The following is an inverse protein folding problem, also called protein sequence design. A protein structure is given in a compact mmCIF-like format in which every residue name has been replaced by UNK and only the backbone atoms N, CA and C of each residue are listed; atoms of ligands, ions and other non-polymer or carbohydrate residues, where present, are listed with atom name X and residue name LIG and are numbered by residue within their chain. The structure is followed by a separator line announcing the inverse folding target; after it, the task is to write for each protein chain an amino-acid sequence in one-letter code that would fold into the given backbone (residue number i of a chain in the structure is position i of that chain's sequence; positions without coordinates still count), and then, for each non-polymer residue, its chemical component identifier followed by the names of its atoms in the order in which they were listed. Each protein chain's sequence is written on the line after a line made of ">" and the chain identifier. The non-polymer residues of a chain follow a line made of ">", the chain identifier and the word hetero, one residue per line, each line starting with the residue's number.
data_IF_648252920108
#
_entry.id   IF_648252920108
#
_cell.length_a   1.000
_cell.length_b   1.000
_cell.length_c   1.000
_cell.angle_alpha   90.00
_cell.angle_beta   90.00
_cell.angle_gamma   90.00
#
_symmetry.space_group_name_H-M   'P 1'
#
loop_
_entity.id
_entity.type
_entity.pdbx_description
1 polymer ?
#
# COMPACT_ATOMS: atom_id res chain seq x y z
N UNK A 1 66.83 21.32 -12.26
CA UNK A 1 67.24 20.20 -12.24
C UNK A 1 66.35 19.26 -12.19
N UNK A 2 66.34 18.01 -13.44
CA UNK A 2 66.62 17.22 -13.63
C UNK A 2 65.78 16.16 -13.53
N UNK A 3 64.91 15.51 -14.25
CA UNK A 3 65.01 14.74 -15.28
C UNK A 3 63.90 13.78 -15.38
N UNK A 4 62.89 13.55 -16.18
CA UNK A 4 63.15 12.68 -17.70
C UNK A 4 63.05 11.44 -16.96
N UNK A 5 62.10 10.27 -17.33
CA UNK A 5 61.46 9.70 -18.67
C UNK A 5 61.02 8.70 -18.23
N UNK A 6 60.24 8.33 -19.64
CA UNK A 6 59.96 6.98 -20.07
C UNK A 6 59.10 5.78 -19.33
N UNK A 7 57.92 5.63 -19.88
CA UNK A 7 57.79 5.11 -21.14
C UNK A 7 57.77 3.27 -21.18
N UNK A 8 56.58 2.60 -21.46
CA UNK A 8 56.60 1.78 -22.24
C UNK A 8 54.94 1.12 -22.37
N UNK A 9 54.91 0.71 -23.90
CA UNK A 9 54.00 -0.19 -24.73
C UNK A 9 53.21 -1.02 -23.89
N UNK A 10 52.04 -1.54 -23.60
CA UNK A 10 51.54 -2.67 -23.51
C UNK A 10 50.37 -3.22 -24.69
N UNK A 11 49.84 -3.57 -25.16
CA UNK A 11 49.06 -4.17 -26.40
C UNK A 11 48.07 -4.28 -26.27
N UNK A 12 47.11 -4.21 -26.97
CA UNK A 12 45.65 -4.51 -26.76
C UNK A 12 45.35 -6.07 -26.94
N UNK A 13 44.00 -6.25 -26.28
CA UNK A 13 43.13 -7.26 -26.89
C UNK A 13 41.75 -6.57 -26.87
N UNK A 14 41.69 -7.74 -28.46
CA UNK A 14 40.50 -7.08 -28.93
C UNK A 14 39.39 -8.80 -28.27
N UNK A 15 39.07 -7.66 -27.34
CA UNK A 15 37.75 -9.21 -26.92
C UNK A 15 36.30 -9.04 -28.08
N UNK A 16 36.20 -10.31 -28.75
CA UNK A 16 35.34 -10.47 -29.79
C UNK A 16 33.82 -10.68 -29.40
N UNK A 17 33.23 -9.69 -29.39
CA UNK A 17 31.74 -9.65 -29.03
C UNK A 17 31.31 -10.84 -29.77
N UNK A 18 30.57 -11.96 -28.52
CA UNK A 18 29.84 -12.85 -29.34
C UNK A 18 27.87 -12.60 -29.78
N UNK A 19 27.92 -12.33 -30.46
CA UNK A 19 26.83 -12.59 -30.93
C UNK A 19 25.55 -13.51 -30.89
N UNK A 20 24.93 -13.77 -29.86
CA UNK A 20 23.96 -14.79 -29.87
C UNK A 20 23.17 -14.19 -30.81
N UNK A 21 22.47 -15.38 -31.43
CA UNK A 21 21.33 -15.44 -32.35
C UNK A 21 20.13 -15.81 -31.68
N UNK A 22 18.74 -14.92 -32.48
CA UNK A 22 18.14 -14.85 -31.83
C UNK A 22 16.72 -15.90 -32.33
N UNK A 23 16.20 -16.73 -31.65
CA UNK A 23 15.37 -17.82 -32.89
C UNK A 23 14.44 -16.80 -33.39
N UNK A 24 14.06 -17.47 -34.60
CA UNK A 24 12.63 -16.79 -35.64
C UNK A 24 11.66 -17.95 -35.03
N UNK A 25 10.51 -16.95 -34.58
CA UNK A 25 9.20 -17.26 -34.56
C UNK A 25 8.73 -17.74 -36.02
N UNK A 26 8.31 -19.19 -35.47
CA UNK A 26 7.03 -19.69 -36.33
C UNK A 26 5.90 -19.51 -36.47
N UNK A 27 5.73 -18.08 -37.84
CA UNK A 27 4.18 -17.40 -37.41
C UNK A 27 3.42 -19.17 -38.31
N UNK A 28 2.44 -19.58 -37.33
CA UNK A 28 0.93 -20.61 -37.91
C UNK A 28 0.04 -19.78 -37.54
N UNK A 29 -0.47 -19.11 -38.81
CA UNK A 29 -1.59 -19.00 -39.34
C UNK A 29 -2.92 -19.62 -39.03
N UNK A 30 -3.62 -20.18 -37.99
CA UNK A 30 -4.91 -20.98 -38.42
C UNK A 30 -5.99 -19.71 -38.29
N UNK A 31 -6.51 -20.13 -39.53
CA UNK A 31 -7.71 -19.48 -39.48
C UNK A 31 -8.95 -20.00 -38.67
N UNK A 32 -9.39 -19.06 -38.31
CA UNK A 32 -10.88 -19.02 -37.24
C UNK A 32 -11.98 -19.07 -38.62
N UNK A 33 -12.70 -19.97 -38.62
CA UNK A 33 -14.07 -20.14 -38.76
C UNK A 33 -15.03 -19.31 -38.38
N UNK A 34 -16.42 -18.47 -39.09
CA UNK A 34 -17.06 -18.34 -38.41
C UNK A 34 -18.20 -18.59 -38.12
N UNK A 35 -18.84 -18.04 -36.79
CA UNK A 35 -20.34 -19.21 -36.65
C UNK A 35 -21.40 -18.64 -37.62
N UNK A 36 -22.03 -19.66 -37.86
CA UNK A 36 -23.42 -19.51 -38.16
C UNK A 36 -24.66 -18.54 -37.58
N UNK A 37 -25.13 -17.44 -38.33
CA UNK A 37 -26.26 -16.63 -38.18
C UNK A 37 -27.46 -17.31 -37.37
N UNK A 38 -27.86 -17.29 -36.00
CA UNK A 38 -28.74 -17.49 -35.62
C UNK A 38 -30.24 -15.99 -35.64
N UNK A 39 -31.26 -16.80 -36.30
CA UNK A 39 -32.64 -16.37 -36.72
C UNK A 39 -32.81 -15.41 -35.52
N UNK A 40 -33.40 -14.38 -35.52
CA UNK A 40 -34.57 -13.84 -34.88
C UNK A 40 -35.85 -14.61 -34.33
N UNK A 41 -36.34 -14.92 -33.19
CA UNK A 41 -37.58 -15.63 -32.84
C UNK A 41 -37.94 -14.43 -31.73
N UNK A 42 -39.41 -14.14 -32.03
CA UNK A 42 -39.63 -13.19 -31.29
C UNK A 42 -40.45 -14.11 -30.12
N UNK A 43 -40.41 -13.55 -28.68
CA UNK A 43 -41.04 -14.25 -27.44
C UNK A 43 -41.47 -13.16 -26.76
N UNK A 44 -42.34 -12.87 -26.23
CA UNK A 44 -43.15 -12.17 -25.39
C UNK A 44 -43.03 -12.04 -24.17
N UNK A 45 -43.18 -11.02 -23.16
CA UNK A 45 -42.89 -11.29 -21.48
C UNK A 45 -43.55 -11.74 -21.02
N UNK A 46 -43.05 -12.90 -20.19
CA UNK A 46 -43.06 -13.53 -18.93
C UNK A 46 -42.81 -12.81 -17.28
N UNK A 47 -43.74 -12.43 -16.75
CA UNK A 47 -44.31 -11.70 -15.69
C UNK A 47 -42.56 -12.29 -14.73
N UNK A 48 -42.15 -11.30 -13.92
CA UNK A 48 -40.96 -11.75 -12.89
C UNK A 48 -42.26 -11.77 -11.60
N UNK A 49 -41.91 -13.02 -10.93
CA UNK A 49 -41.69 -13.05 -9.29
C UNK A 49 -40.67 -12.59 -8.46
N UNK A 50 -40.82 -11.90 -8.01
CA UNK A 50 -39.85 -11.21 -6.83
C UNK A 50 -38.89 -11.97 -6.09
N UNK A 51 -38.23 -12.41 -6.39
CA UNK A 51 -36.91 -12.73 -5.25
C UNK A 51 -35.78 -11.43 -4.52
N UNK A 52 -36.26 -10.73 -3.95
CA UNK A 52 -35.63 -9.71 -2.97
C UNK A 52 -34.80 -10.26 -2.40
N UNK A 53 -33.34 -10.66 -2.30
CA UNK A 53 -31.97 -11.03 -1.63
C UNK A 53 -30.94 -10.10 -1.34
N UNK A 54 -31.23 -9.24 -0.73
CA UNK A 54 -30.04 -8.70 0.03
C UNK A 54 -28.40 -8.72 -0.71
N UNK A 55 -28.07 -8.52 -2.06
CA UNK A 55 -26.99 -7.37 -2.15
C UNK A 55 -26.80 -6.57 -2.05
N UNK A 56 -27.53 -5.12 -1.55
CA UNK A 56 -27.34 -3.76 -1.29
C UNK A 56 -26.60 -3.58 0.64
N UNK A 57 -26.34 -4.65 1.22
CA UNK A 57 -25.90 -4.31 2.54
C UNK A 57 -24.43 -4.42 3.15
N UNK A 58 -23.95 -5.70 2.00
CA UNK A 58 -22.82 -5.82 2.24
C UNK A 58 -21.33 -5.05 1.37
N UNK A 59 -22.04 -4.18 0.33
CA UNK A 59 -21.73 -3.27 -0.13
C UNK A 59 -21.40 -1.97 0.20
N UNK A 60 -22.24 -1.71 1.29
CA UNK A 60 -22.40 -0.07 1.95
C UNK A 60 -21.64 -0.48 3.21
N UNK A 61 -21.43 -1.60 3.90
CA UNK A 61 -20.91 -1.56 4.84
C UNK A 61 -18.87 -1.58 4.46
N UNK A 62 -19.14 -2.11 3.63
CA UNK A 62 -17.40 -2.55 3.13
C UNK A 62 -16.94 -0.95 3.02
N UNK A 63 -18.43 0.04 2.45
CA UNK A 63 -17.51 1.40 1.93
C UNK A 63 -17.69 2.32 3.29
N UNK A 64 -18.26 1.86 4.15
CA UNK A 64 -17.76 2.62 5.37
C UNK A 64 -16.96 2.12 6.23
N UNK A 65 -16.56 0.61 6.33
CA UNK A 65 -15.28 0.21 6.81
C UNK A 65 -14.02 0.90 5.69
N UNK A 66 -14.13 0.98 4.61
CA UNK A 66 -12.75 1.23 4.23
C UNK A 66 -12.48 3.03 4.22
N UNK A 67 -13.85 3.64 4.28
CA UNK A 67 -13.76 5.28 4.93
C UNK A 67 -13.16 4.62 6.14
N UNK A 68 -13.29 4.50 7.14
CA UNK A 68 -12.94 4.47 8.27
C UNK A 68 -10.92 4.02 8.43
N UNK A 69 -10.89 3.01 7.88
CA UNK A 69 -9.79 2.54 7.31
C UNK A 69 -8.97 3.82 6.89
N UNK A 70 -9.55 4.52 6.01
CA UNK A 70 -8.49 5.63 5.33
C UNK A 70 -8.41 7.04 6.36
N UNK A 71 -9.62 7.41 6.93
CA UNK A 71 -9.25 8.49 7.88
C UNK A 71 -9.24 7.78 9.69
N UNK A 72 -8.96 6.42 9.37
CA UNK A 72 -7.83 6.39 10.96
C UNK A 72 -6.10 6.45 9.98
N UNK A 73 -5.93 5.91 8.72
CA UNK A 73 -4.66 6.52 7.88
C UNK A 73 -3.97 7.60 8.45
N UNK A 74 -5.23 8.45 7.82
CA UNK A 74 -4.51 9.89 7.97
C UNK A 74 -4.48 11.04 9.71
N UNK A 75 -5.48 9.80 10.25
CA UNK A 75 -5.42 10.89 11.35
C UNK A 75 -3.86 9.86 12.37
N UNK A 76 -3.28 8.61 11.98
CA UNK A 76 -2.00 7.70 12.08
C UNK A 76 -0.75 8.80 11.23
N UNK A 77 -1.16 9.10 10.32
CA UNK A 77 -0.07 9.68 9.51
C UNK A 77 -0.17 11.52 10.37
N UNK A 78 -0.92 11.95 10.74
CA UNK A 78 -0.98 13.08 11.51
C UNK A 78 -0.48 12.93 12.66
N UNK A 79 -0.35 12.14 13.41
CA UNK A 79 0.19 11.97 15.12
C UNK A 79 1.60 11.55 14.49
N UNK A 80 2.02 10.03 13.41
CA UNK A 80 3.58 10.04 13.19
C UNK A 80 4.17 11.18 12.59
N UNK A 81 3.70 12.04 11.83
CA UNK A 81 3.97 12.92 10.80
C UNK A 81 4.55 14.00 11.48
N UNK A 82 3.92 14.78 12.88
CA UNK A 82 4.59 15.76 13.66
C UNK A 82 5.74 15.29 14.43
N UNK A 83 6.64 14.44 14.12
CA UNK A 83 7.66 13.49 14.37
C UNK A 83 8.90 14.47 13.03
N UNK A 84 8.35 14.36 12.36
CA UNK A 84 9.43 14.82 10.82
C UNK A 84 8.84 16.35 9.96
N UNK A 85 8.43 17.55 10.81
CA UNK A 85 7.66 18.48 10.66
C UNK A 85 8.96 19.48 10.26
N UNK A 86 9.40 19.53 8.91
CA UNK A 86 10.58 20.68 8.30
C UNK A 86 9.57 21.67 7.87
N UNK A 87 9.57 22.98 8.68
CA UNK A 87 8.50 24.14 8.19
C UNK A 87 8.67 24.75 6.35
N UNK A 88 8.10 24.03 5.74
CA UNK A 88 8.65 25.03 4.21
C UNK A 88 7.74 25.77 4.19
N UNK A 89 8.47 26.86 3.60
CA UNK A 89 8.01 28.45 3.55
C UNK A 89 6.96 28.71 2.44
N UNK A 90 5.65 28.98 3.08
CA UNK A 90 4.72 29.13 1.90
C UNK A 90 4.95 30.13 1.02
N UNK A 91 5.51 30.21 -0.26
CA UNK A 91 5.60 31.19 -1.06
C UNK A 91 4.55 31.10 -1.41
N UNK A 92 4.11 32.35 -1.38
CA UNK A 92 2.63 33.01 -2.10
C UNK A 92 2.97 33.20 -3.49
N UNK A 93 3.30 32.19 -4.34
CA UNK A 93 3.62 32.71 -6.32
C UNK A 93 2.55 33.10 -6.54
N UNK A 94 2.92 34.40 -7.39
CA UNK A 94 1.81 34.95 -8.00
C UNK A 94 1.62 33.90 -9.54
N UNK A 95 0.64 34.07 -9.79
CA UNK A 95 0.28 32.61 -11.35
C UNK A 95 0.95 33.40 -12.20
N UNK A 96 2.50 32.93 -13.08
CA UNK A 96 3.24 33.07 -14.05
C UNK A 96 1.83 32.70 -14.96
N UNK A 97 2.08 33.11 -16.64
CA UNK A 97 1.22 32.86 -17.72
C UNK A 97 2.19 31.80 -17.86
N UNK A 98 1.64 30.12 -18.17
CA UNK A 98 2.20 29.52 -18.80
C UNK A 98 1.66 28.41 -20.04
N UNK A 99 2.96 28.56 -21.06
CA UNK A 99 2.45 27.41 -22.13
C UNK A 99 1.86 26.35 -21.59
N UNK A 100 1.03 25.56 -22.85
CA UNK A 100 0.93 24.20 -22.51
C UNK A 100 1.73 23.40 -22.48
N UNK A 101 2.99 23.46 -23.10
CA UNK A 101 4.20 22.37 -23.16
C UNK A 101 4.66 22.74 -21.60
N UNK A 102 4.54 24.13 -21.35
CA UNK A 102 5.77 24.41 -19.77
C UNK A 102 4.45 23.85 -18.50
N UNK A 103 3.32 23.61 -18.94
CA UNK A 103 1.77 22.98 -17.86
C UNK A 103 2.42 21.06 -17.54
N UNK A 104 2.54 20.70 -19.44
CA UNK A 104 3.19 18.95 -18.99
C UNK A 104 3.78 19.05 -18.86
N UNK A 105 5.34 19.92 -19.37
CA UNK A 105 6.47 19.47 -18.51
C UNK A 105 6.40 19.69 -16.87
N UNK A 106 5.73 20.68 -16.08
CA UNK A 106 5.56 20.92 -14.66
C UNK A 106 4.84 19.46 -14.46
N UNK A 107 3.98 19.15 -14.86
CA UNK A 107 2.77 17.91 -14.22
C UNK A 107 4.34 16.34 -14.54
N UNK A 108 4.98 16.46 -15.56
CA UNK A 108 5.94 15.76 -15.58
C UNK A 108 6.72 15.80 -14.54
N UNK A 109 7.88 16.49 -14.42
CA UNK A 109 8.01 17.00 -13.41
C UNK A 109 8.00 16.63 -11.91
N UNK A 110 6.74 16.77 -11.56
CA UNK A 110 5.69 16.44 -10.35
C UNK A 110 5.20 14.81 -10.38
N UNK A 111 5.35 14.17 -11.39
CA UNK A 111 5.55 12.54 -11.25
C UNK A 111 6.74 12.23 -11.08
N UNK A 112 8.01 12.70 -11.68
CA UNK A 112 9.14 12.02 -11.19
C UNK A 112 9.52 12.68 -10.10
N UNK A 113 9.10 13.30 -9.20
CA UNK A 113 9.31 13.61 -8.25
C UNK A 113 8.40 12.69 -6.97
N UNK A 114 7.61 12.02 -7.42
CA UNK A 114 6.24 11.17 -6.63
C UNK A 114 5.60 11.99 -6.03
N UNK A 115 5.25 13.17 -6.41
CA UNK A 115 4.30 14.16 -5.95
C UNK A 115 3.26 13.17 -5.11
N UNK A 116 2.75 12.81 -5.62
CA UNK A 116 1.23 12.08 -5.05
C UNK A 116 1.42 10.84 -3.96
N UNK A 117 2.68 10.61 -3.58
CA UNK A 117 2.80 10.02 -2.66
C UNK A 117 3.30 10.68 -1.53
N UNK A 118 4.59 11.71 -2.24
CA UNK A 118 5.41 12.43 -1.18
C UNK A 118 4.88 13.93 -1.14
N UNK A 119 4.30 14.36 -1.70
CA UNK A 119 3.87 15.65 -1.28
C UNK A 119 4.84 16.57 -1.92
N UNK A 120 5.71 16.02 -2.34
CA UNK A 120 7.23 17.30 -3.02
C UNK A 120 6.54 16.97 -4.54
N UNK A 121 6.53 18.71 -4.72
CA UNK A 121 6.70 18.72 -5.86
C UNK A 121 5.98 20.44 -6.06
N UNK A 122 6.20 21.27 -6.88
CA UNK A 122 5.90 22.38 -7.21
C UNK A 122 4.03 22.69 -7.26
N UNK A 123 3.61 21.84 -8.47
CA UNK A 123 2.33 21.94 -8.92
C UNK A 123 2.37 22.96 -9.39
N UNK A 124 2.88 23.87 -10.28
CA UNK A 124 2.71 25.24 -10.77
C UNK A 124 1.85 24.90 -12.17
N UNK A 125 1.20 23.36 -12.58
CA UNK A 125 0.50 23.19 -13.37
C UNK A 125 -0.87 23.34 -12.60
N UNK A 126 -1.24 23.84 -11.50
CA UNK A 126 -2.53 23.44 -11.00
C UNK A 126 -3.15 25.12 -10.85
N UNK A 127 -4.55 24.92 -10.67
CA UNK A 127 -4.90 25.92 -10.10
C UNK A 127 -5.03 25.54 -8.58
N UNK A 128 -5.00 26.70 -7.46
CA UNK A 128 -4.65 26.87 -6.08
C UNK A 128 -5.86 25.75 -5.53
N UNK A 129 -7.24 26.55 -6.58
CA UNK A 129 -8.58 25.51 -5.59
C UNK A 129 -8.32 24.30 -6.32
N UNK A 130 -7.19 23.69 -7.31
CA UNK A 130 -7.62 22.37 -8.07
C UNK A 130 -8.78 21.52 -7.41
N UNK A 131 -9.47 20.91 -7.60
CA UNK A 131 -10.58 19.84 -7.44
C UNK A 131 -9.71 18.46 -7.45
N UNK A 132 -9.27 17.54 -6.26
CA UNK A 132 -8.40 16.49 -6.11
C UNK A 132 -9.44 15.38 -5.84
N UNK A 133 -9.43 14.29 -6.72
CA UNK A 133 -10.66 12.74 -6.48
C UNK A 133 -10.11 11.66 -6.53
N UNK A 134 -10.44 10.78 -5.65
CA UNK A 134 -9.56 9.45 -5.59
C UNK A 134 -11.22 8.41 -5.45
N UNK A 135 -10.65 7.21 -5.49
CA UNK A 135 -11.61 6.12 -5.26
C UNK A 135 -12.32 6.64 -3.61
N UNK A 136 -11.61 7.06 -2.74
CA UNK A 136 -12.40 7.55 -0.93
C UNK A 136 -12.57 8.82 -1.08
N UNK A 137 -11.86 9.64 -1.57
CA UNK A 137 -12.53 10.92 -1.40
C UNK A 137 -12.30 12.01 -2.56
N UNK A 138 -12.80 13.08 -2.11
CA UNK A 138 -12.77 14.26 -3.04
C UNK A 138 -12.39 15.66 -2.20
N UNK A 139 -11.79 16.37 -2.15
CA UNK A 139 -11.26 17.75 -1.60
C UNK A 139 -10.73 19.18 -3.07
N UNK A 140 -10.93 19.97 -2.39
CA UNK A 140 -10.26 20.74 -3.14
C UNK A 140 -9.50 21.33 -2.75
N UNK A 141 -8.08 22.12 -3.36
CA UNK A 141 -6.90 23.20 -2.94
C UNK A 141 -5.40 22.30 -3.15
N UNK A 142 -4.78 22.45 -3.88
CA UNK A 142 -3.12 22.41 -3.65
C UNK A 142 -2.67 21.59 -2.63
N UNK A 143 -2.89 23.23 -1.95
CA UNK A 143 -2.02 22.63 -0.34
C UNK A 143 -2.71 21.98 0.61
N UNK A 144 -3.70 21.48 0.85
CA UNK A 144 -4.34 20.43 1.27
C UNK A 144 -4.21 19.37 0.34
N UNK A 145 -3.88 19.51 -0.60
CA UNK A 145 -3.52 17.96 -1.45
C UNK A 145 -2.07 17.30 -0.75
N UNK A 146 -1.50 18.30 -1.16
CA UNK A 146 0.19 18.19 -0.88
C UNK A 146 0.67 17.71 0.93
N UNK A 147 -0.25 18.43 1.69
CA UNK A 147 -0.61 17.74 3.58
C UNK A 147 -0.94 16.40 3.36
N UNK A 148 -2.02 16.14 2.83
CA UNK A 148 -2.58 15.11 2.77
C UNK A 148 -1.79 14.10 2.50
N UNK A 149 -0.85 13.57 1.07
CA UNK A 149 -0.57 12.81 0.48
C UNK A 149 1.38 12.93 1.03
N UNK A 150 1.46 13.81 1.64
CA UNK A 150 2.90 13.98 2.72
C UNK A 150 2.97 12.93 3.73
N UNK A 151 0.99 12.95 4.51
CA UNK A 151 1.48 12.44 5.44
C UNK A 151 1.51 11.02 5.24
N UNK A 152 0.78 10.24 4.04
CA UNK A 152 0.64 9.16 3.44
C UNK A 152 2.42 8.91 3.32
N UNK A 153 2.74 9.15 2.08
CA UNK A 153 3.96 9.14 2.01
C UNK A 153 5.28 8.98 2.70
N UNK A 154 5.13 9.71 3.71
CA UNK A 154 5.96 9.63 5.29
C UNK A 154 6.08 8.34 6.13
N UNK A 155 4.94 7.47 5.53
CA UNK A 155 4.84 5.93 6.27
C UNK A 155 5.01 4.91 4.92
N UNK A 156 6.17 5.43 3.93
CA UNK A 156 6.51 4.74 2.90
C UNK A 156 7.95 4.77 2.46
N UNK A 157 8.47 3.76 2.95
CA UNK A 157 9.80 3.38 2.40
C UNK A 157 9.32 2.65 0.59
N UNK A 158 11.32 3.12 0.14
CA UNK A 158 11.15 2.20 -1.43
C UNK A 158 10.09 2.84 -2.46
N UNK A 159 9.72 3.97 -2.80
CA UNK A 159 8.62 4.32 -2.96
C UNK A 159 9.07 4.26 -4.88
N UNK A 160 8.32 3.59 -5.63
CA UNK A 160 8.36 3.45 -7.28
C UNK A 160 7.33 3.88 -7.66
N UNK A 161 7.30 4.98 -8.38
CA UNK A 161 6.00 5.11 -9.22
C UNK A 161 6.53 4.95 -11.07
N UNK A 162 6.33 4.19 -11.78
CA UNK A 162 6.12 4.29 -13.76
C UNK A 162 5.06 4.79 -13.75
N UNK A 163 5.38 5.64 -14.56
CA UNK A 163 3.91 6.36 -15.52
C UNK A 163 4.40 5.64 -17.04
N UNK A 164 3.48 4.69 -17.10
CA UNK A 164 4.30 4.01 -18.85
C UNK A 164 2.88 4.06 -19.86
N UNK A 165 1.64 5.59 -19.78
CA UNK A 165 0.88 5.61 -20.43
C UNK A 165 0.59 7.10 -20.48
N UNK A 166 0.79 8.11 -21.47
CA UNK A 166 0.72 9.28 -21.28
C UNK A 166 -0.07 10.04 -22.92
N UNK A 167 -1.30 10.54 -22.28
CA UNK A 167 -2.19 10.58 -23.68
C UNK A 167 -2.88 12.02 -23.33
N UNK A 168 -2.78 12.75 -24.04
CA UNK A 168 -3.03 14.32 -24.47
C UNK A 168 -4.31 13.79 -25.14
N UNK A 169 -5.38 15.03 -24.90
CA UNK A 169 -6.65 15.36 -25.73
C UNK A 169 -6.91 16.77 -25.64
N UNK A 170 -8.03 16.79 -26.52
CA UNK A 170 -8.41 18.30 -26.00
C UNK A 170 -8.71 18.30 -24.70
N UNK A 171 -8.29 19.51 -23.79
CA UNK A 171 -8.91 20.10 -22.91
C UNK A 171 -8.33 18.87 -21.53
N UNK A 172 -7.91 18.20 -21.66
CA UNK A 172 -7.47 16.82 -20.91
C UNK A 172 -6.23 15.81 -21.20
N UNK A 173 -5.53 15.71 -19.77
CA UNK A 173 -4.43 14.74 -19.91
C UNK A 173 -4.71 13.33 -19.57
N UNK A 174 -4.35 12.34 -20.17
CA UNK A 174 -4.77 11.47 -19.41
C UNK A 174 -3.37 10.15 -19.12
N UNK A 175 -2.81 9.92 -17.82
CA UNK A 175 -2.03 8.82 -17.91
C UNK A 175 -2.19 7.86 -16.91
N UNK A 176 -1.27 6.99 -17.20
CA UNK A 176 -1.53 5.56 -16.53
C UNK A 176 -0.06 5.27 -15.61
N UNK A 177 -0.13 4.82 -14.85
CA UNK A 177 0.76 4.57 -13.95
C UNK A 177 0.38 3.90 -12.92
N UNK A 178 1.87 2.81 -12.60
CA UNK A 178 1.75 2.29 -11.23
C UNK A 178 2.57 2.38 -9.93
N UNK A 179 2.59 2.11 -8.98
CA UNK A 179 3.35 2.31 -7.72
C UNK A 179 3.20 1.35 -6.96
N UNK A 180 4.41 1.07 -6.46
CA UNK A 180 4.72 0.40 -5.00
C UNK A 180 5.72 1.12 -3.86
N UNK A 181 5.63 0.17 -2.53
CA UNK A 181 6.28 1.15 -1.69
C UNK A 181 6.30 0.16 -0.50
N UNK A 182 7.31 -0.06 0.35
CA UNK A 182 6.96 -0.71 1.75
C UNK A 182 6.45 0.17 2.59
N UNK A 183 5.31 -0.30 3.08
CA UNK A 183 4.75 0.68 4.67
C UNK A 183 5.86 0.07 5.43
N UNK A 184 5.51 1.49 6.93
CA UNK A 184 6.43 1.22 7.97
C UNK A 184 5.78 0.70 9.08
N UNK A 185 5.10 -0.74 8.77
CA UNK A 185 4.38 -1.31 9.84
C UNK A 185 5.37 -2.32 10.43
N UNK A 186 5.12 -2.90 11.45
CA UNK A 186 6.00 -4.29 12.07
C UNK A 186 6.63 -5.11 11.12
N UNK A 187 5.46 -5.33 10.18
CA UNK A 187 5.29 -6.50 9.58
C UNK A 187 5.76 -6.04 7.79
N UNK A 188 6.00 -4.76 7.89
CA UNK A 188 6.96 -3.95 6.12
C UNK A 188 6.11 -4.91 5.24
N UNK A 189 4.61 -4.51 5.03
CA UNK A 189 3.75 -4.75 3.76
C UNK A 189 4.02 -3.97 2.59
N UNK A 190 3.61 -4.87 1.25
CA UNK A 190 4.20 -4.06 0.25
C UNK A 190 2.90 -3.65 0.09
N UNK A 191 2.89 -2.13 -0.01
CA UNK A 191 1.73 -1.37 -1.00
C UNK A 191 2.21 -1.65 -2.25
N UNK A 192 0.76 -1.79 -3.13
CA UNK A 192 1.15 -1.64 -4.59
C UNK A 192 -0.32 -1.66 -5.29
N UNK A 193 -0.20 -0.55 -6.57
CA UNK A 193 -1.29 0.05 -7.18
C UNK A 193 -0.95 -0.09 -8.75
N UNK A 194 -2.36 0.23 -9.16
CA UNK A 194 -2.12 0.40 -10.80
C UNK A 194 -3.35 1.66 -11.50
N UNK A 195 -3.31 1.91 -11.62
CA UNK A 195 -4.29 3.25 -12.28
C UNK A 195 -4.16 4.15 -13.39
N UNK A 196 -4.85 5.51 -13.34
CA UNK A 196 -5.32 6.34 -14.32
C UNK A 196 -5.34 7.68 -13.06
N UNK A 197 -5.06 8.74 -13.81
CA UNK A 197 -5.24 10.04 -13.42
C UNK A 197 -5.36 11.03 -14.58
N UNK A 198 -6.74 11.68 -14.56
CA UNK A 198 -7.07 12.25 -15.87
C UNK A 198 -7.15 13.71 -15.36
N UNK A 199 -6.36 14.65 -15.94
CA UNK A 199 -6.03 15.88 -15.67
C UNK A 199 -6.78 17.09 -16.44
N UNK A 200 -7.81 17.37 -15.96
CA UNK A 200 -9.23 18.17 -16.57
C UNK A 200 -8.30 20.16 -16.59
N UNK A 201 -7.83 20.40 -17.73
CA UNK A 201 -7.46 22.27 -17.77
C UNK A 201 -8.34 23.17 -17.84
N UNK A 202 -8.19 24.10 -17.18
CA UNK A 202 -9.53 25.00 -17.25
C UNK A 202 -9.20 25.91 -18.76
N UNK A 203 -10.00 26.15 -19.84
CA UNK A 203 -9.90 26.93 -20.66
C UNK A 203 -9.76 28.05 -20.60
N UNK A 204 -9.76 28.77 -19.56
CA UNK A 204 -8.56 30.38 -19.50
C UNK A 204 -7.47 30.15 -19.39
N UNK A 205 -7.32 29.56 -18.50
CA UNK A 205 -5.63 29.76 -17.39
C UNK A 205 -4.56 28.38 -18.39
N UNK A 206 -5.50 27.30 -19.31
CA UNK A 206 -4.94 26.16 -19.57
C UNK A 206 -4.27 25.53 -18.56
N UNK A 207 -4.61 25.91 -17.06
CA UNK A 207 -3.60 25.04 -15.67
C UNK A 207 -5.04 23.65 -15.51
N UNK A 208 -4.37 22.98 -14.52
CA UNK A 208 -5.49 21.64 -14.07
C UNK A 208 -6.37 22.40 -13.45
N UNK A 209 -7.61 22.56 -13.47
CA UNK A 209 -8.66 22.62 -12.54
C UNK A 209 -9.44 21.04 -12.12
N UNK A 210 -9.08 20.18 -12.43
CA UNK A 210 -9.52 18.44 -11.32
C UNK A 210 -8.56 17.85 -11.91
N UNK A 211 -7.94 16.81 -10.77
CA UNK A 211 -7.35 15.89 -10.98
C UNK A 211 -7.81 14.39 -9.98
N UNK A 212 -8.21 13.87 -11.10
CA UNK A 212 -8.94 12.65 -11.24
C UNK A 212 -8.22 11.17 -11.32
N UNK A 213 -8.78 10.49 -9.93
CA UNK A 213 -7.37 9.35 -10.48
C UNK A 213 -8.29 8.07 -9.95
N UNK A 214 -8.50 7.04 -10.72
CA UNK A 214 -9.21 6.13 -11.13
C UNK A 214 -8.07 4.70 -11.06
N UNK A 215 -8.34 3.88 -9.82
CA UNK A 215 -7.58 2.36 -9.92
C UNK A 215 -7.89 1.32 -10.62
N UNK A 216 -6.84 0.98 -11.50
CA UNK A 216 -7.47 -0.86 -11.99
C UNK A 216 -7.28 -1.52 -10.85
N UNK A 217 -7.02 -1.26 -10.18
CA UNK A 217 -7.23 -2.78 -8.97
C UNK A 217 -8.10 -2.27 -7.72
N UNK A 218 -9.08 -2.90 -7.85
CA UNK A 218 -10.01 -2.55 -6.38
C UNK A 218 -9.46 -2.10 -4.91
N UNK A 219 -9.93 -1.20 -4.71
CA UNK A 219 -8.84 -0.75 -3.43
C UNK A 219 -9.32 -1.44 -1.93
N UNK A 220 -9.92 -2.69 -1.90
CA UNK A 220 -10.35 -3.37 -0.89
C UNK A 220 -9.23 -4.92 -0.59
N UNK A 221 -8.97 -4.92 -2.31
CA UNK A 221 -7.95 -5.80 -2.29
C UNK A 221 -6.63 -5.76 -2.75
N UNK A 222 -6.56 -4.31 -2.42
CA UNK A 222 -5.10 -3.30 -2.29
C UNK A 222 -4.90 -3.45 -0.51
N UNK A 223 -6.01 -3.08 -0.03
CA UNK A 223 -6.04 -3.10 1.79
C UNK A 223 -5.37 -4.53 2.39
N UNK A 224 -6.17 -5.77 1.38
CA UNK A 224 -5.99 -6.88 2.39
C UNK A 224 -4.99 -7.35 2.38
N UNK A 225 -3.96 -6.78 1.06
CA UNK A 225 -2.63 -7.37 0.52
C UNK A 225 -1.79 -6.82 1.85
N UNK A 226 -2.14 -5.49 2.45
CA UNK A 226 -1.19 -5.24 3.62
C UNK A 226 -1.19 -6.21 4.41
N UNK A 227 -2.03 -6.83 4.83
CA UNK A 227 -1.81 -7.76 5.84
C UNK A 227 -0.55 -8.77 5.64
N UNK A 228 0.00 -8.91 4.29
CA UNK A 228 0.56 -9.81 3.88
C UNK A 228 2.50 -9.33 3.97
N UNK A 229 3.63 -9.37 4.57
CA UNK A 229 4.50 -9.36 4.72
C UNK A 229 4.93 -9.16 3.27
N UNK A 230 6.06 -8.10 3.21
CA UNK A 230 6.88 -7.97 1.71
C UNK A 230 7.54 -9.21 1.49
N UNK A 231 8.83 -9.59 2.75
CA UNK A 231 9.35 -10.42 2.67
C UNK A 231 8.82 -11.54 2.35
N UNK A 232 9.94 -12.61 1.19
CA UNK A 232 9.03 -14.08 1.17
C UNK A 232 9.32 -14.95 2.74
N UNK A 233 10.53 -14.77 3.17
CA UNK A 233 10.35 -15.17 4.08
C UNK A 233 10.84 -14.65 5.61
N UNK A 234 9.83 -15.05 6.18
CA UNK A 234 9.98 -14.04 7.64
C UNK A 234 11.38 -13.96 8.18
N UNK A 235 11.68 -12.64 8.63
CA UNK A 235 12.66 -12.53 9.28
C UNK A 235 12.29 -11.60 10.68
N UNK A 236 11.20 -11.51 11.03
CA UNK A 236 10.77 -10.74 12.34
C UNK A 236 9.81 -11.55 13.02
N UNK A 237 8.79 -11.86 14.31
CA UNK A 237 8.30 -12.12 14.78
C UNK A 237 7.06 -11.28 14.71
N UNK A 238 6.87 -9.76 13.96
CA UNK A 238 5.62 -9.37 13.51
C UNK A 238 5.20 -10.11 11.83
N UNK A 239 6.45 -10.18 11.20
CA UNK A 239 6.83 -10.88 9.79
C UNK A 239 5.64 -12.41 10.06
N UNK A 240 6.18 -13.41 10.79
CA UNK A 240 5.56 -14.41 11.11
C UNK A 240 4.53 -14.20 11.28
N UNK A 241 4.09 -13.81 12.33
CA UNK A 241 2.66 -13.55 12.98
C UNK A 241 1.67 -13.04 11.23
N UNK A 242 2.21 -11.89 10.91
CA UNK A 242 1.09 -11.53 9.82
C UNK A 242 1.17 -12.55 8.31
N UNK A 243 2.11 -12.96 8.40
CA UNK A 243 1.96 -14.13 7.59
C UNK A 243 1.02 -15.46 7.74
N UNK A 244 1.17 -15.79 9.27
CA UNK A 244 0.53 -17.06 9.42
C UNK A 244 -1.38 -16.20 9.24
N UNK A 245 -1.43 -14.86 10.06
CA UNK A 245 -2.88 -14.79 9.53
C UNK A 245 -3.25 -14.51 8.41
N UNK A 246 -2.72 -13.84 7.25
CA UNK A 246 -2.81 -14.44 6.08
C UNK A 246 -3.13 -15.42 5.43
N UNK A 247 -2.47 -16.89 5.52
CA UNK A 247 -2.73 -17.64 5.85
C UNK A 247 -3.75 -18.77 6.24
N UNK A 248 -4.24 -18.35 6.96
CA UNK A 248 -4.88 -18.79 7.95
C UNK A 248 -4.23 -19.99 9.29
N UNK A 249 -2.76 -19.94 9.08
CA UNK A 249 -2.22 -20.73 10.10
C UNK A 249 -2.28 -20.61 11.31
N UNK A 250 -3.05 -21.14 12.10
CA UNK A 250 -3.73 -21.13 13.56
C UNK A 250 -2.27 -21.31 14.49
N UNK A 251 -1.36 -22.42 14.17
CA UNK A 251 -0.56 -22.84 15.08
C UNK A 251 0.54 -21.65 14.67
N UNK A 252 1.23 -21.18 13.26
CA UNK A 252 1.79 -20.21 13.50
C UNK A 252 1.66 -18.82 14.30
N UNK A 253 0.18 -18.82 13.81
CA UNK A 253 -0.28 -17.52 14.92
C UNK A 253 -0.25 -17.72 16.18
N UNK A 254 -0.47 -18.89 17.28
CA UNK A 254 -0.09 -19.33 18.25
C UNK A 254 1.51 -19.59 18.36
N UNK A 255 2.52 -19.79 17.81
CA UNK A 255 3.89 -19.78 17.94
C UNK A 255 4.43 -18.40 17.68
N UNK A 256 3.94 -17.59 16.94
CA UNK A 256 4.32 -15.89 16.87
C UNK A 256 3.62 -15.13 18.21
N UNK A 257 2.69 -15.36 19.01
CA UNK A 257 2.16 -15.08 19.47
C UNK A 257 2.34 -15.38 21.33
N UNK A 258 2.88 -16.61 21.03
CA UNK A 258 3.09 -17.27 22.84
C UNK A 258 3.70 -16.75 23.57
N UNK A 259 4.98 -16.14 23.41
CA UNK A 259 5.96 -15.49 24.01
C UNK A 259 5.26 -13.90 24.25
N UNK A 260 4.58 -13.11 23.25
CA UNK A 260 4.60 -12.09 23.75
C UNK A 260 3.06 -11.98 24.65
N UNK A 261 2.24 -12.90 24.93
CA UNK A 261 1.36 -13.49 25.64
C UNK A 261 1.45 -14.00 27.19
N UNK A 262 2.92 -14.35 27.15
CA UNK A 262 3.71 -15.00 28.19
C UNK A 262 3.65 -13.57 29.07
N UNK A 263 4.27 -12.68 28.43
CA UNK A 263 4.86 -11.35 29.31
C UNK A 263 3.78 -10.75 29.50
N UNK A 264 2.30 -10.77 29.26
CA UNK A 264 1.09 -10.11 29.98
C UNK A 264 0.36 -11.42 30.84
N UNK A 265 0.58 -12.62 30.85
CA UNK A 265 -0.25 -13.34 31.80
C UNK A 265 0.98 -13.93 32.66
N UNK A 266 1.61 -13.83 33.02
CA UNK A 266 2.82 -13.64 33.64
C UNK A 266 2.72 -12.64 34.78
N UNK A 267 2.55 -11.17 34.71
CA UNK A 267 1.93 -10.29 35.87
C UNK A 267 0.80 -10.70 36.43
N UNK A 268 -0.05 -10.72 35.66
CA UNK A 268 -1.92 -10.83 35.76
C UNK A 268 -2.26 -11.98 37.15
N UNK A 269 -1.13 -13.28 36.33
CA UNK A 269 -0.98 -14.63 37.23
C UNK A 269 -0.41 -14.33 38.80
N UNK A 270 0.85 -13.83 38.53
CA UNK A 270 1.55 -12.96 39.67
C UNK A 270 0.60 -12.08 41.07
N UNK A 271 -0.27 -11.64 40.08
CA UNK A 271 -1.11 -9.93 40.84
C UNK A 271 -1.89 -10.54 41.43
N UNK A 272 -2.88 -11.90 40.79
CA UNK A 272 -3.68 -12.71 41.36
C UNK A 272 -3.57 -13.47 42.44
N UNK A 273 -2.42 -14.15 42.49
CA UNK A 273 -1.46 -14.73 43.36
C UNK A 273 -1.20 -14.47 44.69
N UNK A 274 -0.57 -13.26 44.35
CA UNK A 274 -0.11 -12.03 45.62
C UNK A 274 -1.81 -11.29 46.19
N UNK A 275 -2.85 -11.22 45.13
CA UNK A 275 -4.03 -10.10 46.06
C UNK A 275 -4.50 -11.98 47.19
N UNK A 276 -4.62 -12.96 46.32
CA UNK A 276 -5.13 -14.07 47.37
C UNK A 276 -4.30 -14.41 48.42
N UNK A 277 -2.77 -14.46 48.70
CA UNK A 277 -2.33 -14.67 49.79
C UNK A 277 -2.51 -13.77 50.78
N UNK A 278 -2.81 -12.26 50.70
CA UNK A 278 -2.58 -10.99 51.36
C UNK A 278 -4.33 -11.08 51.52
N UNK A 279 -5.58 -11.21 51.04
CA UNK A 279 -6.49 -11.03 51.40
C UNK A 279 -7.43 -12.20 51.16
N UNK A 280 -6.84 -13.57 51.20
CA UNK A 280 -7.84 -15.08 51.00
C UNK A 280 -8.72 -14.59 50.26
N UNK A 281 -8.66 -14.00 49.10
CA UNK A 281 -9.64 -13.97 47.83
C UNK A 281 -9.08 -13.88 46.53
N UNK A 282 -9.69 -14.60 45.66
CA UNK A 282 -9.22 -14.15 44.41
C UNK A 282 -9.67 -12.56 43.47
N UNK A 283 -8.94 -12.06 42.48
CA UNK A 283 -9.49 -10.57 41.83
C UNK A 283 -10.93 -10.41 42.02
N UNK A 284 -11.44 -9.46 42.23
CA UNK A 284 -12.77 -9.17 42.91
C UNK A 284 -13.88 -9.09 41.11
N UNK A 285 -14.34 -9.75 40.65
CA UNK A 285 -15.87 -9.41 39.96
C UNK A 285 -15.66 -10.21 39.23
N UNK A 286 -16.71 -10.42 38.44
CA UNK A 286 -16.46 -11.94 37.23
C UNK A 286 -15.65 -11.31 36.10
N UNK A 287 -15.79 -10.28 36.07
CA UNK A 287 -14.62 -9.71 34.83
C UNK A 287 -12.97 -9.65 34.90
N UNK A 288 -12.97 -9.59 36.04
CA UNK A 288 -11.51 -9.92 36.71
C UNK A 288 -11.16 -11.26 37.05
N UNK A 289 -11.81 -12.60 37.32
CA UNK A 289 -11.85 -13.78 37.52
C UNK A 289 -11.99 -13.98 36.08
N UNK A 290 -12.73 -13.76 34.90
CA UNK A 290 -12.46 -14.25 33.56
C UNK A 290 -11.18 -13.80 32.99
N UNK A 291 -10.58 -12.43 33.21
CA UNK A 291 -9.62 -12.44 33.10
C UNK A 291 -8.01 -12.89 33.39
N UNK A 292 -8.05 -13.23 34.99
CA UNK A 292 -7.32 -14.29 35.83
C UNK A 292 -7.43 -16.05 35.19
N UNK A 293 -8.89 -15.95 34.33
CA UNK A 293 -8.69 -17.60 34.10
C UNK A 293 -8.45 -17.35 32.88
N UNK A 294 -8.45 -16.76 31.73
CA UNK A 294 -7.55 -16.48 30.48
C UNK A 294 -6.49 -17.07 30.69
N UNK A 295 -5.59 -15.78 31.81
CA UNK A 295 -4.15 -15.64 32.26
C UNK A 295 -3.60 -16.61 32.83
N UNK A 296 -4.15 -17.47 33.42
CA UNK A 296 -3.74 -18.85 33.70
C UNK A 296 -3.86 -19.93 32.41
N UNK A 297 -4.84 -19.87 31.67
CA UNK A 297 -4.76 -20.73 30.55
C UNK A 297 -3.89 -20.53 29.56
N UNK A 298 -3.71 -19.37 29.42
CA UNK A 298 -2.78 -19.01 28.28
C UNK A 298 -1.46 -18.81 28.77
N UNK A 299 -0.97 -18.51 30.19
CA UNK A 299 0.50 -18.87 30.75
C UNK A 299 1.02 -20.65 30.92
N UNK A 300 -0.07 -21.47 31.02
CA UNK A 300 0.09 -22.77 30.94
C UNK A 300 0.10 -23.10 29.06
N UNK A 301 -0.40 -22.78 28.28
CA UNK A 301 -0.18 -23.34 27.04
C UNK A 301 0.88 -22.54 26.35
N UNK A 302 1.31 -21.65 27.04
CA UNK A 302 2.48 -20.27 26.35
C UNK A 302 4.03 -21.33 26.80
N UNK A 303 3.85 -21.39 27.98
CA UNK A 303 5.24 -22.28 28.98
C UNK A 303 5.35 -23.18 28.27
N UNK A 304 4.04 -24.70 27.75
CA UNK A 304 4.62 -25.62 27.27
C UNK A 304 4.85 -25.63 25.79
N UNK A 305 4.24 -24.28 24.95
CA UNK A 305 4.90 -24.25 23.67
C UNK A 305 6.12 -24.07 23.79
N UNK A 306 6.76 -22.70 24.62
CA UNK A 306 8.06 -21.98 24.53
C UNK A 306 9.30 -23.27 25.07
N UNK A 307 8.73 -24.57 26.26
CA UNK A 307 9.13 -25.31 26.52
C UNK A 307 9.31 -26.37 25.09
N UNK A 308 9.04 -26.62 24.28
CA UNK A 308 8.68 -27.39 23.02
C UNK A 308 9.43 -27.21 22.58
N UNK A 309 9.49 -25.41 22.28
CA UNK A 309 10.51 -24.70 21.50
C UNK A 309 12.08 -24.92 21.51
N UNK A 310 12.34 -24.61 22.99
CA UNK A 310 13.56 -24.82 23.55
C UNK A 310 14.04 -26.62 23.13
N UNK A 311 13.32 -27.29 23.33
CA UNK A 311 13.30 -28.75 23.26
C UNK A 311 14.02 -29.12 21.86
N UNK A 312 13.02 -28.27 20.71
CA UNK A 312 14.02 -28.99 19.38
C UNK A 312 14.65 -27.93 18.96
N UNK A 313 15.17 -26.84 19.55
CA UNK A 313 16.69 -26.16 19.48
C UNK A 313 17.88 -26.80 19.86
N UNK A 314 17.20 -27.51 21.30
CA UNK A 314 18.60 -28.21 21.46
C UNK A 314 18.37 -29.27 21.14
N UNK A 315 17.93 -30.13 20.89
CA UNK A 315 17.69 -31.65 20.24
C UNK A 315 18.36 -31.84 18.49
N UNK A 316 18.24 -30.84 17.71
CA UNK A 316 18.21 -30.26 16.97
C UNK A 316 19.76 -29.91 16.09
N UNK A 317 20.67 -29.84 16.82
CA UNK A 317 22.21 -29.39 17.05
C UNK A 317 23.07 -30.47 16.67
#
# INVERSE_FOLDING_TARGET
>A
MHQVATGMLGTGMLGTRRTVPIPAQVSSHKRARAPPSARCGANKPRTQSEGNISDKDESQDLGIGLKAVWYGAEQFGNIVGLRNKRPRATVQRTPTEMTRQQILDSIRRDYDETYFFTGVGEMEAYEPDCTFADPFTSFDGVERFKKNVSNLGGLLDDIKLDVYDWKEAEGQLETKWRVSGIVQLPWRPLLAAAGGTTHVFSQDTGRVVKHIEMWDVEPGKVLKRLIRPAARTPTSRWETLMLSVHEGDLKGIWLAASAPVLTVSVPVVGVSLLTKLLTGHGLPGTFLGGVEGLAWLFLVAGTITQAQQLFKNIGGA
#
